data_IF_093580185163
#
_entry.id   IF_093580185163
#
_cell.length_a   1.000
_cell.length_b   1.000
_cell.length_c   1.000
_cell.angle_alpha   90.00
_cell.angle_beta   90.00
_cell.angle_gamma   90.00
#
_symmetry.space_group_name_H-M   'P 1'
#
loop_
_entity.id
_entity.type
_entity.pdbx_description
1 polymer ?
#
# COMPACT_ATOMS: atom_id res chain seq x y z
N UNK A 1 -12.60 6.40 -8.11
CA UNK A 1 -12.44 5.58 -6.90
C UNK A 1 -11.81 6.64 -5.80
N UNK A 2 -12.28 6.65 -5.19
CA UNK A 2 -12.04 7.68 -3.31
C UNK A 2 -10.39 7.08 -3.41
N UNK A 3 -9.66 7.99 -2.72
CA UNK A 3 -8.04 8.06 -2.45
C UNK A 3 -8.14 8.11 -0.59
N UNK A 4 -7.90 6.72 -0.34
CA UNK A 4 -7.77 6.71 1.18
C UNK A 4 -6.91 6.98 1.52
N UNK A 5 -5.85 7.38 1.67
CA UNK A 5 -4.61 7.35 1.99
C UNK A 5 -3.68 8.83 0.80
N UNK A 6 -3.03 9.50 1.32
CA UNK A 6 -2.45 10.32 0.35
C UNK A 6 -0.84 10.57 1.36
N UNK A 7 -0.21 10.17 0.73
CA UNK A 7 1.08 10.21 1.73
C UNK A 7 2.05 11.39 0.49
N UNK A 8 2.99 12.08 0.87
CA UNK A 8 3.88 12.66 -0.02
C UNK A 8 4.61 14.06 0.65
N UNK A 9 5.37 14.56 0.12
CA UNK A 9 7.05 15.58 0.68
C UNK A 9 6.62 16.52 -0.46
N UNK A 10 5.79 17.12 -1.22
CA UNK A 10 5.52 18.19 -2.16
C UNK A 10 6.17 18.12 -3.06
N UNK A 11 7.16 16.79 -3.85
CA UNK A 11 7.45 16.55 -4.76
C UNK A 11 6.95 15.04 -5.69
N UNK A 12 7.05 14.05 -4.24
CA UNK A 12 6.79 12.95 -4.72
C UNK A 12 5.63 12.88 -3.52
N UNK A 13 4.35 12.28 -4.15
CA UNK A 13 3.05 11.63 -3.50
C UNK A 13 2.54 10.64 -4.16
N UNK A 14 1.85 9.48 -3.22
CA UNK A 14 1.85 8.28 -3.31
C UNK A 14 0.48 8.21 -2.30
N UNK A 15 -0.76 8.01 -3.36
CA UNK A 15 -1.91 7.84 -2.49
C UNK A 15 -2.70 6.11 -2.88
N UNK A 16 -3.29 6.15 -1.88
CA UNK A 16 -4.12 4.54 -1.63
C UNK A 16 -5.09 4.70 -1.88
N UNK A 17 -6.19 3.73 -2.31
CA UNK A 17 -7.45 3.41 -2.62
C UNK A 17 -8.10 2.66 -1.32
N UNK A 18 -8.88 2.25 -1.44
CA UNK A 18 -9.75 1.67 -0.11
C UNK A 18 -9.76 0.10 -0.13
N UNK A 19 -8.94 -0.25 -0.55
CA UNK A 19 -8.61 -1.77 -1.17
C UNK A 19 -6.72 -2.10 -0.78
N UNK A 20 -6.13 -0.81 -0.48
CA UNK A 20 -4.72 -0.57 0.22
C UNK A 20 -4.26 -0.83 -0.82
N UNK A 21 -4.07 -0.15 -2.50
CA UNK A 21 -3.70 -0.25 -3.75
C UNK A 21 -2.80 1.33 -3.81
N UNK A 22 -2.31 1.30 -4.20
CA UNK A 22 -1.60 2.19 -4.65
C UNK A 22 -1.92 2.60 -6.39
N UNK A 23 -2.34 3.91 -5.98
CA UNK A 23 -3.27 4.53 -7.64
C UNK A 23 -2.26 5.40 -8.06
N UNK A 24 -1.30 5.83 -7.24
CA UNK A 24 -0.70 7.12 -7.99
C UNK A 24 0.12 7.38 -7.43
N UNK A 25 1.65 7.70 -8.06
CA UNK A 25 2.96 7.59 -7.80
C UNK A 25 3.38 8.96 -8.77
N UNK A 26 3.22 10.23 -7.75
CA UNK A 26 3.37 11.41 -8.84
C UNK A 26 4.99 11.67 -8.21
N UNK A 27 5.80 12.27 -9.28
CA UNK A 27 7.40 12.56 -9.18
C UNK A 27 7.53 13.08 -10.53
N UNK A 28 8.01 14.44 -10.90
CA UNK A 28 8.37 15.17 -10.26
C UNK A 28 7.42 16.38 -9.32
N UNK A 29 6.52 16.49 -10.25
CA UNK A 29 5.27 17.46 -10.64
C UNK A 29 3.77 16.46 -9.88
N UNK A 30 3.24 17.14 -9.12
CA UNK A 30 2.11 16.39 -8.93
C UNK A 30 1.03 16.78 -9.11
N UNK A 31 0.37 15.82 -9.61
CA UNK A 31 -1.23 15.66 -10.42
C UNK A 31 -0.12 16.06 -12.11
N UNK A 32 0.61 15.89 -12.54
CA UNK A 32 1.52 15.76 -14.11
C UNK A 32 1.87 14.51 -14.36
N UNK A 33 3.11 14.24 -13.97
CA UNK A 33 3.94 12.71 -13.77
C UNK A 33 3.47 11.64 -13.59
N UNK A 34 2.00 10.80 -13.52
CA UNK A 34 1.70 9.52 -12.47
C UNK A 34 2.35 8.63 -13.46
N UNK A 35 3.16 7.95 -12.47
CA UNK A 35 4.15 6.44 -13.15
C UNK A 35 3.67 5.57 -12.69
N UNK A 36 2.17 5.55 -12.63
CA UNK A 36 1.08 4.23 -12.53
C UNK A 36 0.17 4.28 -14.04
N UNK A 37 0.48 5.43 -14.57
CA UNK A 37 -0.47 5.09 -15.61
C UNK A 37 -1.99 4.99 -15.46
N UNK A 38 -2.65 4.96 -14.20
CA UNK A 38 -3.97 4.42 -13.61
C UNK A 38 -3.96 3.03 -13.46
N UNK A 39 -2.92 2.27 -13.08
CA UNK A 39 -2.79 0.91 -12.99
C UNK A 39 -2.64 0.47 -11.63
N UNK A 40 -3.31 -0.07 -11.05
CA UNK A 40 -3.17 -0.48 -9.81
C UNK A 40 -2.13 -1.44 -9.14
N UNK A 41 -0.90 -0.24 -7.96
CA UNK A 41 -0.15 -1.21 -7.40
C UNK A 41 -0.92 -2.46 -6.37
N UNK A 42 -1.18 -3.56 -6.51
CA UNK A 42 -1.54 -4.81 -5.66
C UNK A 42 -0.79 -4.91 -4.64
N UNK A 43 -1.71 -5.38 -3.82
CA UNK A 43 -0.99 -5.99 -1.98
C UNK A 43 -2.15 -7.10 -2.11
N UNK A 44 -0.89 -8.40 -1.57
CA UNK A 44 -1.58 -9.65 -1.10
C UNK A 44 -0.52 -10.97 -0.39
N UNK A 45 -1.09 -12.26 -0.44
CA UNK A 45 -0.08 -12.66 0.70
C UNK A 45 -0.43 -14.25 -0.50
N UNK A 46 0.41 -14.80 -0.22
CA UNK A 46 0.65 -16.60 -0.45
C UNK A 46 1.02 -16.98 0.81
N UNK A 47 -0.34 -18.09 1.25
CA UNK A 47 -0.44 -18.70 2.61
C UNK A 47 -1.43 -20.18 2.43
N UNK A 48 -1.13 -21.13 2.93
CA UNK A 48 -2.03 -22.27 2.51
C UNK A 48 -2.29 -22.77 1.25
N UNK A 49 -0.75 -22.69 0.55
CA UNK A 49 -0.73 -23.08 -1.25
C UNK A 49 -1.54 -21.91 -2.37
N UNK A 50 -2.19 -20.86 -1.88
CA UNK A 50 -2.89 -19.94 -2.79
C UNK A 50 -2.44 -18.61 -2.43
N UNK A 51 -2.55 -17.62 -3.23
CA UNK A 51 -2.18 -16.25 -3.10
C UNK A 51 -3.89 -15.83 -3.16
N UNK A 52 -3.62 -14.83 -2.16
CA UNK A 52 -4.79 -13.76 -1.77
C UNK A 52 -4.36 -12.36 -2.06
N UNK A 53 -5.18 -11.59 -2.66
CA UNK A 53 -5.02 -10.21 -3.19
C UNK A 53 -5.97 -9.51 -2.07
N UNK A 54 -5.27 -8.37 -1.53
CA UNK A 54 -6.60 -7.66 -0.75
C UNK A 54 -8.02 -7.44 -1.93
N UNK A 55 -9.00 -7.62 -1.25
CA UNK A 55 -10.38 -7.59 -1.85
C UNK A 55 -11.30 -7.39 -0.74
N UNK A 56 -12.83 -7.17 -1.22
CA UNK A 56 -14.04 -6.92 0.21
C UNK A 56 -14.13 -8.10 0.61
N UNK A 57 -13.22 -8.95 0.86
CA UNK A 57 -13.17 -10.36 2.08
C UNK A 57 -12.71 -9.67 3.05
N UNK A 58 -11.05 -8.90 2.96
CA UNK A 58 -10.36 -8.40 3.98
C UNK A 58 -11.07 -7.22 4.62
N UNK A 59 -11.03 -7.35 6.16
CA UNK A 59 -11.64 -6.21 6.66
C UNK A 59 -10.63 -5.20 6.50
N UNK A 60 -10.56 -4.08 6.58
CA UNK A 60 -9.54 -2.94 6.44
C UNK A 60 -9.91 -1.65 6.62
N UNK A 61 -9.03 -1.20 8.08
CA UNK A 61 -9.07 0.02 8.42
C UNK A 61 -7.28 0.49 7.85
N UNK A 62 -8.17 2.06 7.15
CA UNK A 62 -7.10 3.02 6.75
C UNK A 62 -7.21 4.27 7.15
N UNK A 63 -6.30 5.09 7.28
CA UNK A 63 -5.68 5.86 8.16
C UNK A 63 -4.25 6.51 8.21
N UNK A 64 -4.07 7.76 8.98
CA UNK A 64 -2.76 7.94 9.55
C UNK A 64 -2.46 8.06 10.76
N UNK A 65 -1.65 7.46 11.32
CA UNK A 65 -1.08 7.84 12.83
C UNK A 65 -1.45 8.95 13.21
N UNK A 66 -2.30 9.00 15.09
CA UNK A 66 -2.64 10.51 15.72
C UNK A 66 -1.56 11.60 15.30
N UNK A 67 -1.71 12.33 14.64
CA UNK A 67 -0.46 13.58 14.45
C UNK A 67 -0.03 13.90 14.01
N UNK A 68 0.27 13.01 12.98
CA UNK A 68 1.47 12.26 11.93
C UNK A 68 1.14 12.37 10.61
N UNK A 69 1.64 12.30 9.29
CA UNK A 69 1.64 11.95 8.12
C UNK A 69 1.87 10.69 7.57
N UNK A 70 2.14 9.65 8.52
CA UNK A 70 2.27 8.52 8.82
C UNK A 70 1.20 7.56 8.49
N UNK A 71 0.70 6.86 7.18
CA UNK A 71 -0.25 6.10 6.90
C UNK A 71 -0.40 4.53 8.02
N UNK A 72 -1.16 4.44 8.39
CA UNK A 72 -1.63 3.21 9.17
C UNK A 72 -2.54 2.75 8.63
N UNK A 73 -2.37 1.36 8.38
CA UNK A 73 -3.74 -0.01 7.87
C UNK A 73 -3.54 -1.36 8.74
N UNK A 74 -4.78 -1.32 8.64
CA UNK A 74 -4.97 -2.96 9.15
C UNK A 74 -5.41 -3.71 8.62
N UNK A 75 -4.96 -4.90 7.96
CA UNK A 75 -5.63 -5.68 6.74
C UNK A 75 -6.09 -7.42 7.78
N UNK A 76 -7.23 -7.60 7.77
CA UNK A 76 -7.55 -8.69 8.20
C UNK A 76 -8.07 -9.69 7.44
N UNK A 77 -8.10 -11.15 7.25
CA UNK A 77 -8.60 -11.94 7.22
C UNK A 77 -8.99 -12.94 7.59
N UNK A 78 -10.02 -12.82 8.14
CA UNK A 78 -10.49 -13.96 9.17
C UNK A 78 -10.52 -15.41 9.09
N UNK A 79 -11.20 -15.74 7.86
CA UNK A 79 -11.35 -17.07 7.10
C UNK A 79 -9.58 -17.76 7.28
N UNK A 80 -8.24 -17.13 6.59
CA UNK A 80 -6.89 -17.04 6.38
C UNK A 80 -6.77 -17.09 7.77
N UNK A 81 -6.81 -16.51 9.31
CA UNK A 81 -6.60 -16.53 10.54
C UNK A 81 -5.18 -15.44 10.43
N UNK A 82 -5.49 -14.59 9.67
CA UNK A 82 -3.85 -13.36 8.84
C UNK A 82 -4.79 -12.22 9.49
N UNK A 83 -3.81 -11.28 10.33
CA UNK A 83 -3.58 -9.71 10.19
C UNK A 83 -2.52 -9.22 9.81
N UNK A 84 -2.07 -8.42 8.97
CA UNK A 84 -1.38 -7.41 8.85
C UNK A 84 -1.64 -6.15 9.01
N UNK A 85 -0.33 -5.80 9.61
CA UNK A 85 -0.92 -4.21 9.89
C UNK A 85 0.83 -3.55 9.28
N UNK A 86 0.40 -2.50 8.71
CA UNK A 86 1.27 -1.57 7.44
C UNK A 86 1.10 -0.09 8.48
N UNK A 87 2.52 0.28 8.01
CA UNK A 87 2.99 1.86 8.28
C UNK A 87 3.63 1.95 6.79
N UNK A 88 3.17 3.29 6.58
CA UNK A 88 3.61 3.58 4.92
C UNK A 88 3.81 5.27 5.67
N UNK A 89 4.80 6.12 4.71
CA UNK A 89 5.56 7.16 4.43
C UNK A 89 6.16 7.69 3.64
N UNK A 90 5.93 9.13 3.10
CA UNK A 90 7.13 9.45 2.06
C UNK A 90 7.68 10.34 3.11
N UNK A 91 9.42 10.46 2.99
CA UNK A 91 10.67 11.12 3.61
C UNK A 91 10.06 12.59 3.25
N UNK A 92 10.61 13.35 4.53
CA UNK A 92 9.93 14.95 4.42
C UNK A 92 11.15 15.43 3.37
N UNK A 93 12.53 15.42 3.80
CA UNK A 93 13.66 15.46 2.45
C UNK A 93 14.38 14.44 1.53
N UNK A 94 14.09 13.71 1.73
CA UNK A 94 14.40 12.99 0.02
C UNK A 94 13.22 12.25 -0.27
N UNK A 95 13.24 11.79 -1.83
CA UNK A 95 11.87 11.18 -2.28
C UNK A 95 12.27 9.53 -1.90
N UNK A 96 12.11 9.46 -0.96
CA UNK A 96 11.62 7.54 -0.60
C UNK A 96 10.29 7.36 -0.20
N UNK A 97 9.71 6.09 -0.43
CA UNK A 97 8.83 5.87 0.04
C UNK A 97 9.16 4.15 1.16
N UNK A 98 8.53 5.03 1.94
CA UNK A 98 9.01 3.71 3.56
C UNK A 98 7.51 3.12 3.72
N UNK A 99 7.95 1.56 3.82
CA UNK A 99 7.37 0.80 3.78
C UNK A 99 7.32 -0.09 5.19
N UNK A 100 6.62 -0.13 6.48
CA UNK A 100 6.81 -1.59 7.36
C UNK A 100 5.48 -2.19 7.14
N UNK A 101 5.61 -3.46 7.45
CA UNK A 101 4.88 -4.43 7.54
C UNK A 101 5.00 -5.48 8.12
N UNK A 102 3.77 -6.12 9.35
CA UNK A 102 3.61 -6.57 10.47
C UNK A 102 2.71 -8.05 10.04
N UNK A 103 3.38 -9.01 9.84
CA UNK A 103 2.10 -9.83 10.12
C UNK A 103 1.71 -10.62 11.27
N UNK A 104 0.83 -11.04 11.34
CA UNK A 104 0.67 -11.75 12.72
C UNK A 104 -0.06 -13.08 12.02
N UNK A 105 -0.42 -14.04 12.84
CA UNK A 105 -0.98 -15.09 12.39
C UNK A 105 -2.23 -15.16 13.40
N UNK A 106 -3.17 -15.61 13.36
CA UNK A 106 -4.60 -15.08 14.27
C UNK A 106 -4.99 -16.84 15.04
N UNK A 107 -3.87 -17.74 14.29
CA UNK A 107 -4.70 -19.22 14.55
C UNK A 107 -3.06 -19.39 15.47
N UNK A 108 -2.48 -18.85 16.23
CA UNK A 108 -1.26 -19.72 16.79
C UNK A 108 -0.82 -20.75 16.36
N UNK A 109 -0.58 -20.77 15.00
CA UNK A 109 0.34 -21.93 14.29
C UNK A 109 1.75 -21.25 13.91
N UNK A 110 2.36 -22.03 13.59
CA UNK A 110 3.12 -22.15 12.82
C UNK A 110 3.41 -22.21 11.16
N UNK A 111 3.21 -20.74 10.36
CA UNK A 111 2.91 -21.15 8.87
C UNK A 111 3.77 -20.39 8.26
N UNK A 112 4.27 -20.87 7.05
CA UNK A 112 4.89 -19.99 5.59
C UNK A 112 3.86 -19.13 4.97
N UNK A 113 4.34 -17.40 5.17
CA UNK A 113 2.98 -16.58 4.26
C UNK A 113 4.62 -15.89 3.91
N UNK A 114 4.15 -15.42 2.54
CA UNK A 114 4.49 -14.94 1.75
C UNK A 114 3.80 -13.65 1.37
N UNK A 115 4.30 -12.18 1.53
CA UNK A 115 3.96 -10.91 1.41
C UNK A 115 4.57 -10.41 -0.24
N UNK A 116 3.36 -10.74 -0.92
CA UNK A 116 3.62 -9.71 -2.65
C UNK A 116 3.34 -8.32 -2.57
N UNK A 117 4.13 -7.43 -3.07
CA UNK A 117 3.82 -6.32 -3.70
C UNK A 117 4.12 -6.21 -5.24
N UNK A 118 2.90 -6.54 -5.75
CA UNK A 118 3.11 -5.93 -7.07
C UNK A 118 3.03 -4.70 -7.34
N UNK A 119 4.07 -4.40 -8.28
CA UNK A 119 4.53 -2.80 -8.57
C UNK A 119 4.11 -3.03 -10.58
N UNK A 120 3.27 -2.06 -10.76
CA UNK A 120 3.09 -1.97 -12.44
C UNK A 120 3.43 -0.61 -13.06
N UNK A 121 4.84 -0.06 -12.94
CA UNK A 121 5.03 1.41 -13.03
C UNK A 121 4.77 1.81 -14.87
N UNK A 122 4.79 2.32 -15.25
CA UNK A 122 4.49 3.12 -16.19
C UNK A 122 5.16 4.29 -16.28
N UNK A 123 6.55 4.57 -16.48
CA UNK A 123 7.73 5.95 -16.32
C UNK A 123 7.31 6.57 -16.89
N UNK A 124 6.55 8.12 -16.62
CA UNK A 124 6.04 8.84 -17.47
C UNK A 124 7.10 10.10 -17.51
N UNK A 125 7.67 10.85 -18.33
CA UNK A 125 8.31 11.92 -18.75
C UNK A 125 7.92 13.22 -19.31
N UNK A 126 7.93 14.19 -19.05
CA UNK A 126 7.59 15.20 -19.11
C UNK A 126 8.82 15.21 -20.86
N UNK A 127 8.19 15.11 -22.24
CA UNK A 127 9.09 15.03 -23.25
C UNK A 127 8.88 17.10 -23.88
N UNK A 128 9.98 17.31 -23.04
CA UNK A 128 10.30 19.29 -23.29
C UNK A 128 11.25 19.13 -24.69
#
# INVERSE_FOLDING_TARGET
MARSLVLGNGRFLINFDDFYRIRDVYYPHIGIENHTEGRPFRFGVWVDGATHWVDEVWEREIGYEEGTLVGRTVLRHRALGLELRCRDAVDFEADIFCRELEVRDLRGAARHVKVFLHHDFYISGSDV
#
